data_IF_780471776104
#
_entry.id   IF_780471776104
#
_cell.length_a   1.000
_cell.length_b   1.000
_cell.length_c   1.000
_cell.angle_alpha   90.00
_cell.angle_beta   90.00
_cell.angle_gamma   90.00
#
_symmetry.space_group_name_H-M   'P 1'
#
loop_
_entity.id
_entity.type
_entity.pdbx_description
1 polymer ?
#
# COMPACT_ATOMS: atom_id res chain seq x y z
N UNK A 1 9.51 14.72 -7.60
CA UNK A 1 9.63 13.89 -6.71
C UNK A 1 9.62 12.83 -7.48
N UNK A 2 9.81 11.99 -6.44
CA UNK A 2 9.50 10.27 -6.86
C UNK A 2 7.85 9.93 -5.96
N UNK A 3 7.18 9.06 -7.10
CA UNK A 3 6.02 8.32 -6.72
C UNK A 3 5.94 7.22 -6.27
N UNK A 4 5.16 6.47 -6.01
CA UNK A 4 5.32 5.30 -5.38
C UNK A 4 3.29 5.18 -5.45
N UNK A 5 3.01 4.25 -5.99
CA UNK A 5 1.50 3.46 -5.93
C UNK A 5 2.02 3.17 -4.22
N UNK A 6 0.94 2.73 -3.30
CA UNK A 6 1.00 2.11 -2.05
C UNK A 6 -0.39 1.09 -1.83
N UNK A 7 -0.04 0.30 -1.48
CA UNK A 7 -1.28 -0.66 -1.16
C UNK A 7 -1.57 -0.47 0.45
N UNK A 8 -3.04 -0.99 0.82
CA UNK A 8 -3.21 -0.66 2.20
C UNK A 8 -2.26 -1.58 3.07
N UNK A 9 -1.51 -2.51 2.46
CA UNK A 9 -0.82 -2.96 3.73
C UNK A 9 0.41 -2.39 4.30
N UNK A 10 0.93 -1.52 3.57
CA UNK A 10 1.91 -0.64 4.20
C UNK A 10 1.24 0.51 5.22
N UNK A 11 -0.05 0.97 4.54
CA UNK A 11 -0.61 1.50 5.76
C UNK A 11 -1.22 1.23 6.99
N UNK A 12 -1.57 0.09 6.88
CA UNK A 12 -2.15 -1.07 8.01
C UNK A 12 -0.69 -1.28 8.79
N UNK A 13 0.56 -1.84 8.21
CA UNK A 13 1.67 -1.90 9.01
C UNK A 13 2.05 -0.85 9.59
N UNK A 14 1.62 0.35 9.33
CA UNK A 14 2.03 1.82 10.12
C UNK A 14 1.43 1.81 11.29
N UNK A 15 -0.26 1.06 10.84
CA UNK A 15 -0.95 1.95 12.17
C UNK A 15 -1.53 0.94 13.47
N UNK A 16 -1.10 -0.11 13.25
CA UNK A 16 -0.93 -1.16 14.27
C UNK A 16 0.16 -1.50 14.83
N UNK A 17 0.11 -1.22 16.04
CA UNK A 17 1.73 -1.53 17.16
C UNK A 17 2.63 -2.90 17.06
N UNK A 18 1.69 -3.72 16.51
CA UNK A 18 2.08 -5.13 16.63
C UNK A 18 2.42 -5.83 15.32
N UNK A 19 2.33 -4.75 14.15
CA UNK A 19 3.15 -5.14 12.78
C UNK A 19 4.49 -5.80 12.90
N UNK A 20 4.40 -6.26 11.84
CA UNK A 20 6.02 -7.04 11.99
C UNK A 20 6.90 -6.01 11.30
N UNK A 21 6.11 -4.85 10.17
CA UNK A 21 6.86 -4.17 9.11
C UNK A 21 6.57 -2.71 9.54
N UNK A 22 6.09 -2.58 10.92
CA UNK A 22 5.58 -1.31 10.75
C UNK A 22 7.10 -0.15 10.98
N UNK A 23 8.23 -0.47 11.59
CA UNK A 23 9.30 0.84 11.14
C UNK A 23 9.69 1.37 9.37
N UNK A 24 9.34 0.20 8.80
CA UNK A 24 10.00 0.32 7.57
C UNK A 24 8.16 0.99 6.66
N UNK A 25 6.76 0.45 7.03
CA UNK A 25 6.10 1.13 7.04
C UNK A 25 5.87 2.85 7.73
N UNK A 26 6.19 2.79 8.96
CA UNK A 26 6.39 4.45 9.09
C UNK A 26 7.68 5.16 8.17
N UNK A 27 8.74 4.55 7.80
CA UNK A 27 9.75 5.70 6.90
C UNK A 27 8.97 6.03 6.08
N UNK A 28 8.31 4.83 5.39
CA UNK A 28 7.69 5.61 4.10
C UNK A 28 6.44 6.49 4.17
N UNK A 29 5.81 6.04 5.51
CA UNK A 29 4.46 7.23 5.59
C UNK A 29 5.37 8.69 5.71
N UNK A 30 6.19 8.73 6.33
CA UNK A 30 7.07 10.10 7.12
C UNK A 30 7.61 10.74 5.73
N UNK A 31 8.80 10.38 5.09
CA UNK A 31 8.98 10.96 3.84
C UNK A 31 7.71 11.11 2.73
N UNK A 32 6.47 10.38 2.92
CA UNK A 32 5.35 10.96 2.51
C UNK A 32 5.33 12.60 3.32
N UNK A 33 5.21 12.20 4.57
CA UNK A 33 4.26 13.40 5.49
C UNK A 33 5.19 14.84 5.27
N UNK A 34 6.25 14.15 5.08
CA UNK A 34 7.26 15.48 4.65
C UNK A 34 7.75 16.01 3.61
N UNK A 35 6.92 15.40 2.34
CA UNK A 35 6.91 15.90 1.11
C UNK A 35 7.92 15.54 0.57
N UNK A 36 8.56 14.55 0.77
CA UNK A 36 9.87 14.08 -0.20
C UNK A 36 9.53 12.78 -0.80
N UNK A 37 8.48 12.38 -0.92
CA UNK A 37 7.90 10.96 -1.60
C UNK A 37 6.17 11.81 -2.05
N UNK A 38 5.96 10.96 -3.25
CA UNK A 38 4.58 11.32 -3.48
C UNK A 38 4.12 10.18 -2.96
N UNK A 39 2.73 9.64 -2.57
CA UNK A 39 2.08 8.45 -2.85
C UNK A 39 1.01 8.58 -3.27
N UNK A 40 0.40 7.52 -4.49
CA UNK A 40 -1.07 7.47 -4.48
C UNK A 40 -1.83 5.76 -4.63
N UNK A 41 -2.92 6.28 -4.29
CA UNK A 41 -3.56 4.51 -3.89
C UNK A 41 -4.99 4.81 -4.85
N UNK A 42 -5.80 3.89 -4.50
CA UNK A 42 -7.09 3.46 -4.91
C UNK A 42 -8.41 3.78 -3.63
N UNK A 43 -9.20 4.63 -4.25
CA UNK A 43 -10.42 4.79 -2.87
C UNK A 43 -10.67 3.08 -2.52
N UNK A 44 -10.58 2.05 -2.84
CA UNK A 44 -10.98 1.02 -2.38
C UNK A 44 -9.76 1.10 -1.06
N UNK A 45 -8.37 1.39 -0.87
CA UNK A 45 -7.95 1.65 0.16
C UNK A 45 -8.54 1.43 1.70
N UNK A 46 -9.40 2.75 1.39
CA UNK A 46 -10.40 2.89 2.42
C UNK A 46 -10.79 2.07 3.30
N UNK A 47 -11.46 0.75 2.52
CA UNK A 47 -12.16 -0.08 3.15
C UNK A 47 -11.37 -1.30 3.00
N UNK A 48 -10.27 -1.20 2.83
CA UNK A 48 -9.15 -2.42 2.86
C UNK A 48 -8.66 -2.46 4.53
N UNK A 49 -8.39 -0.62 4.54
CA UNK A 49 -8.36 -0.52 6.05
C UNK A 49 -8.70 -0.46 7.01
N UNK A 50 -10.24 -0.12 6.92
CA UNK A 50 -11.33 -0.47 7.75
C UNK A 50 -11.46 -2.05 8.16
N UNK A 51 -11.38 -2.35 6.68
CA UNK A 51 -11.37 -3.75 7.08
C UNK A 51 -10.01 -4.65 8.13
N UNK A 52 -9.65 -3.98 7.84
CA UNK A 52 -7.55 -4.95 8.85
C UNK A 52 -8.59 -4.72 10.01
N UNK A 53 -8.89 -3.76 10.60
CA UNK A 53 -9.02 -2.86 11.93
C UNK A 53 -10.06 -3.51 12.38
N UNK A 54 -11.24 -3.50 11.91
CA UNK A 54 -12.01 -4.85 12.19
C UNK A 54 -11.70 -6.21 12.23
N UNK A 55 -10.69 -6.62 11.66
CA UNK A 55 -10.36 -8.23 11.75
C UNK A 55 -9.62 -8.43 13.13
N UNK A 56 -8.57 -6.62 13.27
CA UNK A 56 -7.81 -6.56 14.36
C UNK A 56 -8.86 -6.97 16.11
N UNK A 57 -10.05 -6.03 15.40
CA UNK A 57 -10.91 -5.78 16.57
C UNK A 57 -11.50 -7.40 17.26
N UNK A 58 -11.66 -7.95 16.15
CA UNK A 58 -12.34 -9.27 16.24
C UNK A 58 -11.68 -10.72 16.96
N UNK A 59 -10.07 -10.31 15.99
CA UNK A 59 -9.12 -11.16 16.95
C UNK A 59 -8.48 -10.25 18.64
N UNK A 60 -9.05 -8.97 19.04
CA UNK A 60 -8.75 -8.81 20.25
C UNK A 60 -7.16 -8.36 20.52
N UNK A 61 -6.84 -7.88 19.06
CA UNK A 61 -5.81 -7.28 19.04
C UNK A 61 -5.60 -5.80 19.84
N UNK A 62 -6.86 -5.01 19.30
CA UNK A 62 -6.90 -3.62 19.54
C UNK A 62 -8.36 -3.50 19.90
N UNK A 63 -8.50 -2.23 20.65
CA UNK A 63 -10.11 -2.04 21.07
C UNK A 63 -10.83 -1.11 20.43
N UNK A 64 -11.96 -0.79 20.29
CA UNK A 64 -12.90 -0.16 19.27
C UNK A 64 -12.18 1.52 19.20
N UNK A 65 -11.97 2.22 20.50
CA UNK A 65 -11.84 3.59 20.57
C UNK A 65 -10.23 3.99 19.93
N UNK A 66 -9.84 2.67 19.68
CA UNK A 66 -7.86 2.78 19.15
C UNK A 66 -7.96 2.45 17.45
N UNK A 67 -8.83 1.64 17.44
CA UNK A 67 -9.29 1.03 15.87
C UNK A 67 -9.58 2.74 15.13
N UNK A 68 -10.90 3.13 15.75
CA UNK A 68 -11.28 4.20 15.17
C UNK A 68 -10.25 5.82 15.21
N UNK A 69 -9.55 5.37 15.97
CA UNK A 69 -8.20 6.23 16.37
C UNK A 69 -7.13 6.34 14.71
N UNK A 70 -7.22 4.80 14.96
CA UNK A 70 -6.27 4.78 13.58
C UNK A 70 -6.92 5.18 12.17
N UNK A 71 -7.79 4.81 12.40
CA UNK A 71 -8.79 5.22 11.05
C UNK A 71 -8.53 6.64 10.72
N UNK A 72 -8.98 7.64 11.60
CA UNK A 72 -9.04 8.87 11.83
C UNK A 72 -6.86 9.62 11.36
N UNK A 73 -6.53 8.74 11.95
CA UNK A 73 -4.88 8.90 11.36
C UNK A 73 -4.93 8.87 10.08
N UNK A 74 -5.11 7.64 9.63
CA UNK A 74 -5.42 7.01 8.29
C UNK A 74 -5.77 8.34 7.32
N UNK A 75 -6.85 8.59 7.37
CA UNK A 75 -7.91 10.03 6.74
C UNK A 75 -7.17 11.14 7.28
N UNK A 76 -6.35 11.32 7.83
CA UNK A 76 -5.55 12.75 8.31
C UNK A 76 -4.52 12.60 7.06
N UNK A 77 -3.90 11.13 6.92
CA UNK A 77 -2.98 11.23 5.43
C UNK A 77 -2.98 12.14 4.89
N UNK A 78 -4.29 12.06 4.12
CA UNK A 78 -4.84 12.60 2.97
C UNK A 78 -3.80 12.00 1.51
N UNK A 79 -3.81 10.28 1.07
CA UNK A 79 -3.22 10.14 0.21
C UNK A 79 -3.81 9.88 -0.86
N UNK A 80 -3.34 10.98 -2.19
CA UNK A 80 -4.33 11.31 -3.11
C UNK A 80 -5.09 9.63 -3.87
N UNK A 81 -5.71 9.62 -4.19
CA UNK A 81 -6.32 8.48 -4.94
C UNK A 81 -6.21 8.74 -6.31
N UNK A 82 -6.53 7.74 -7.35
CA UNK A 82 -6.22 7.41 -8.49
C UNK A 82 -6.79 6.46 -8.83
N UNK A 83 -8.16 6.47 -10.25
CA UNK A 83 -8.56 5.21 -10.60
C UNK A 83 -8.52 4.51 -11.60
N UNK A 84 -8.74 3.40 -11.57
CA UNK A 84 -8.17 2.37 -13.16
C UNK A 84 -9.32 1.64 -13.39
N UNK A 85 -9.34 1.77 -14.57
CA UNK A 85 -10.41 0.67 -15.59
C UNK A 85 -10.20 -0.79 -14.52
N UNK A 86 -11.67 -1.18 -14.56
CA UNK A 86 -12.21 -2.27 -14.21
C UNK A 86 -11.10 -3.73 -15.17
N UNK A 87 -11.69 -3.21 -16.30
CA UNK A 87 -11.69 -3.64 -17.53
C UNK A 87 -10.10 -4.02 -17.45
N UNK A 88 -9.06 -3.33 -17.29
CA UNK A 88 -7.59 -3.31 -16.97
C UNK A 88 -7.24 -4.40 -15.88
N UNK A 89 -7.89 -3.79 -14.59
CA UNK A 89 -7.43 -5.10 -13.48
C UNK A 89 -8.25 -6.43 -13.54
N UNK A 90 -9.22 -6.47 -14.67
CA UNK A 90 -9.95 -7.74 -14.75
C UNK A 90 -8.40 -8.64 -15.55
N UNK A 91 -7.77 -8.13 -16.74
CA UNK A 91 -6.91 -8.69 -17.47
C UNK A 91 -5.48 -8.82 -16.66
N UNK A 92 -5.30 -8.02 -15.64
CA UNK A 92 -4.44 -8.23 -15.08
C UNK A 92 -4.19 -9.19 -13.92
N UNK A 93 -5.64 -9.32 -13.33
CA UNK A 93 -6.00 -10.64 -12.47
C UNK A 93 -5.93 -11.74 -12.95
N UNK A 94 -6.19 -11.83 -14.35
CA UNK A 94 -5.76 -13.49 -15.03
C UNK A 94 -4.33 -13.49 -15.31
N UNK A 95 -3.77 -12.67 -15.82
CA UNK A 95 -2.83 -12.72 -16.49
C UNK A 95 -1.46 -13.02 -15.43
N UNK A 96 -1.83 -12.85 -13.98
CA UNK A 96 -0.95 -12.53 -12.53
C UNK A 96 -1.42 -13.61 -11.73
N UNK A 97 -2.72 -14.11 -12.05
CA UNK A 97 -3.55 -15.01 -11.43
C UNK A 97 -3.68 -14.65 -9.78
N UNK A 98 -4.32 -13.26 -9.99
CA UNK A 98 -4.07 -12.43 -8.45
C UNK A 98 -5.49 -11.68 -8.70
N UNK A 99 -6.34 -11.72 -7.09
CA UNK A 99 -7.74 -11.30 -7.10
C UNK A 99 -7.80 -9.72 -7.79
N UNK A 100 -9.06 -9.67 -8.34
CA UNK A 100 -8.67 -7.84 -9.04
C UNK A 100 -8.75 -6.92 -7.75
N UNK A 101 -8.67 -7.47 -6.80
CA UNK A 101 -8.24 -6.10 -5.77
C UNK A 101 -6.71 -6.29 -6.18
N UNK A 102 -5.90 -6.78 -5.89
CA UNK A 102 -4.80 -6.39 -5.81
C UNK A 102 -4.38 -6.22 -7.13
N UNK A 103 -4.65 -7.17 -8.85
CA UNK A 103 -4.61 -6.63 -9.80
C UNK A 103 -4.84 -4.62 -10.16
N UNK A 104 -5.62 -4.23 -8.81
CA UNK A 104 -5.78 -3.00 -9.88
C UNK A 104 -5.11 -2.20 -9.05
N UNK A 105 -4.39 -2.61 -8.04
CA UNK A 105 -2.99 -1.80 -7.72
C UNK A 105 -2.08 -1.78 -8.72
N UNK A 106 -2.16 -3.33 -9.31
CA UNK A 106 -0.66 -3.48 -10.75
C UNK A 106 -1.73 -2.19 -11.81
N UNK A 107 -2.87 -2.57 -11.95
CA UNK A 107 -3.18 -1.39 -12.93
C UNK A 107 -2.71 0.35 -12.81
N UNK A 108 -2.92 0.91 -11.53
CA UNK A 108 -2.49 1.74 -11.61
C UNK A 108 -1.25 2.06 -11.23
N UNK A 109 -0.30 1.11 -10.57
CA UNK A 109 1.21 1.02 -10.87
C UNK A 109 1.40 1.79 -12.08
N UNK A 110 0.93 0.66 -13.38
CA UNK A 110 1.00 0.87 -14.68
C UNK A 110 1.13 2.24 -15.20
N UNK A 111 -0.66 2.68 -14.91
CA UNK A 111 -1.05 3.55 -15.25
C UNK A 111 -0.51 5.30 -15.41
N UNK A 112 0.35 4.99 -13.57
CA UNK A 112 1.20 5.89 -13.06
C UNK A 112 2.70 6.10 -13.35
N UNK A 113 3.13 5.02 -13.92
CA UNK A 113 3.95 4.47 -14.57
C UNK A 113 5.34 4.87 -12.95
N UNK A 114 4.86 4.05 -12.07
CA UNK A 114 5.15 3.97 -10.41
C UNK A 114 5.46 2.55 -10.17
N UNK A 115 6.14 2.15 -8.86
CA UNK A 115 6.41 1.13 -8.50
C UNK A 115 5.28 0.82 -7.51
N UNK A 116 4.81 -0.61 -7.19
CA UNK A 116 4.14 -0.52 -6.35
C UNK A 116 4.61 -0.76 -5.03
N UNK A 117 4.65 -0.26 -4.06
CA UNK A 117 5.15 -0.72 -2.57
C UNK A 117 4.35 -1.30 -1.61
N UNK A 118 4.33 -2.75 -1.56
CA UNK A 118 3.80 -3.50 -0.13
C UNK A 118 4.47 -4.12 0.79
N UNK A 119 3.76 -4.28 1.64
CA UNK A 119 4.13 -5.05 2.65
C UNK A 119 3.38 -6.79 2.99
N UNK A 120 2.76 -6.49 1.96
CA UNK A 120 2.37 -7.93 1.82
C UNK A 120 3.22 -9.10 1.30
N UNK A 121 3.43 -9.92 2.30
CA UNK A 121 4.48 -10.83 1.94
C UNK A 121 3.98 -11.70 0.51
N UNK A 122 2.31 -12.27 0.46
CA UNK A 122 2.28 -12.98 -0.39
C UNK A 122 2.15 -12.53 -1.67
N UNK A 123 1.54 -11.02 -2.04
CA UNK A 123 1.60 -10.34 -2.70
C UNK A 123 3.01 -10.45 -3.39
N UNK A 124 3.93 -9.68 -2.97
CA UNK A 124 5.45 -9.42 -3.06
C UNK A 124 5.74 -11.10 -4.08
N UNK A 125 5.53 -11.73 -3.17
CA UNK A 125 6.02 -13.47 -3.18
C UNK A 125 5.50 -13.55 -4.50
N UNK A 126 4.50 -13.51 -5.17
CA UNK A 126 3.99 -14.07 -6.00
C UNK A 126 4.05 -13.25 -7.42
N UNK A 127 4.22 -11.92 -7.47
CA UNK A 127 4.81 -10.76 -8.35
C UNK A 127 5.87 -10.77 -8.73
N UNK A 128 7.34 -11.03 -8.01
CA UNK A 128 8.10 -10.52 -7.72
C UNK A 128 9.32 -11.11 -9.08
N UNK A 129 9.91 -10.24 -10.00
CA UNK A 129 10.12 -10.97 -11.16
C UNK A 129 9.19 -10.98 -12.31
N UNK A 130 8.21 -10.70 -12.27
CA UNK A 130 6.87 -10.89 -13.04
C UNK A 130 6.28 -9.78 -13.84
N UNK A 131 6.31 -8.98 -13.16
CA UNK A 131 5.65 -7.62 -12.74
C UNK A 131 6.65 -6.85 -13.10
N UNK A 132 6.08 -5.19 -13.25
CA UNK A 132 6.33 -3.74 -13.12
C UNK A 132 7.08 -3.81 -12.21
N UNK A 133 8.09 -3.10 -11.63
CA UNK A 133 8.89 -2.69 -10.68
C UNK A 133 7.63 -2.43 -9.19
N UNK A 134 8.36 -3.51 -8.48
CA UNK A 134 7.66 -3.81 -7.42
C UNK A 134 8.24 -3.60 -5.88
N UNK A 135 8.38 -2.79 -5.08
CA UNK A 135 8.95 -2.84 -4.14
C UNK A 135 8.66 -3.41 -2.83
N UNK A 136 9.68 -4.41 -1.72
CA UNK A 136 9.06 -4.50 -0.90
C UNK A 136 9.34 -3.61 0.12
N UNK A 137 8.34 -3.35 1.86
CA UNK A 137 8.52 -2.59 1.87
C UNK A 137 9.96 -2.30 3.04
N UNK A 138 10.55 -3.41 3.49
CA UNK A 138 11.38 -3.12 3.81
C UNK A 138 12.93 -2.66 3.14
N UNK A 139 12.63 -2.73 1.68
CA UNK A 139 13.55 -2.61 0.69
C UNK A 139 13.80 -1.21 0.46
N UNK A 140 12.69 0.13 0.57
CA UNK A 140 12.73 1.10 0.67
C UNK A 140 13.53 1.90 1.20
N UNK A 141 14.76 3.03 0.78
CA UNK A 141 15.53 3.22 1.22
C UNK A 141 15.67 5.00 0.88
N UNK A 142 14.42 5.08 0.20
CA UNK A 142 14.30 6.90 -0.22
C UNK A 142 14.97 6.95 -1.75
N UNK A 143 15.45 7.82 -1.97
CA UNK A 143 15.61 8.25 -3.70
C UNK A 143 16.93 6.99 -4.33
N UNK A 144 17.11 6.37 -3.66
CA UNK A 144 18.34 5.09 -4.54
C UNK A 144 17.31 4.18 -5.07
N UNK A 145 15.62 4.11 -4.39
CA UNK A 145 15.15 3.14 -5.43
C UNK A 145 14.92 3.55 -6.30
N UNK A 146 15.31 4.68 -7.28
CA UNK A 146 14.47 5.46 -8.03
C UNK A 146 15.52 5.52 -8.88
N UNK A 147 16.73 4.77 -8.64
CA UNK A 147 17.88 5.05 -9.56
C UNK A 147 18.65 6.43 -9.99
N UNK A 148 18.47 7.70 -8.77
CA UNK A 148 18.89 8.55 -8.74
C UNK A 148 20.04 8.91 -8.56
N UNK A 149 20.88 9.24 -9.32
CA UNK A 149 21.89 9.77 -9.04
C UNK A 149 22.93 10.68 -9.15
#
# INVERSE_FOLDING_TARGET
MDKLVVDASVVVASLLPDEPYREAALNVLTQFLSDSLELITLPLMRYEVANALWKALKTGRVKLEDALEALKEFEAFNIPEGEVSSIEALKLAHAYDRPAYDAAYLALAKAEKAPLITADKRLYNALKGKSRPLLWVEDFKGKRDFGDE
#
